data_IF_434744954741
#
_entry.id   IF_434744954741
#
_cell.length_a   1.000
_cell.length_b   1.000
_cell.length_c   1.000
_cell.angle_alpha   90.00
_cell.angle_beta   90.00
_cell.angle_gamma   90.00
#
_symmetry.space_group_name_H-M   'P 1'
#
loop_
_entity.id
_entity.type
_entity.pdbx_description
1 polymer ?
#
# COMPACT_ATOMS: atom_id res chain seq x y z
N UNK A 1 11.03 -63.13 30.59
CA UNK A 1 10.50 -62.11 29.52
C UNK A 1 12.02 -61.56 29.53
N UNK A 2 12.61 -61.39 28.28
CA UNK A 2 13.35 -60.60 28.02
C UNK A 2 12.97 -59.47 27.75
N UNK A 3 14.05 -58.71 29.06
CA UNK A 3 13.88 -57.14 28.43
C UNK A 3 15.26 -56.51 28.10
N UNK A 4 15.49 -55.67 27.13
CA UNK A 4 16.61 -54.89 27.13
C UNK A 4 16.72 -53.49 27.06
N UNK A 5 17.91 -53.32 27.75
CA UNK A 5 18.15 -52.39 28.75
C UNK A 5 18.86 -51.33 27.88
N UNK A 6 17.94 -49.96 27.18
CA UNK A 6 18.57 -48.89 26.08
C UNK A 6 18.98 -47.61 26.73
N UNK A 7 19.22 -46.77 26.09
CA UNK A 7 19.27 -45.45 26.74
C UNK A 7 18.43 -44.32 26.23
N UNK A 8 18.05 -43.82 26.70
CA UNK A 8 17.02 -42.79 25.98
C UNK A 8 17.60 -41.59 25.45
N UNK A 9 17.48 -41.63 24.56
CA UNK A 9 18.36 -40.55 23.21
C UNK A 9 18.09 -38.85 23.82
N UNK A 10 17.41 -38.80 24.84
CA UNK A 10 16.74 -37.59 25.29
C UNK A 10 17.31 -36.78 26.39
N UNK A 11 17.02 -37.65 27.32
CA UNK A 11 17.48 -37.38 28.91
C UNK A 11 19.02 -38.52 29.13
N UNK A 12 19.21 -39.26 28.81
CA UNK A 12 20.93 -40.54 28.58
C UNK A 12 20.01 -41.74 30.07
N UNK A 13 18.86 -41.67 30.05
CA UNK A 13 17.79 -42.25 31.43
C UNK A 13 17.68 -43.92 30.65
N UNK A 14 18.27 -44.98 31.49
CA UNK A 14 18.08 -46.32 31.08
C UNK A 14 16.45 -46.46 31.58
N UNK A 15 16.48 -47.26 29.97
CA UNK A 15 14.60 -47.56 29.76
C UNK A 15 14.57 -49.38 29.57
N UNK A 16 13.71 -49.82 30.09
CA UNK A 16 14.06 -51.52 30.11
C UNK A 16 12.41 -51.18 29.28
N UNK A 17 12.92 -52.03 27.86
CA UNK A 17 11.83 -52.11 26.44
C UNK A 17 11.93 -53.82 26.45
N UNK A 18 10.80 -54.23 25.96
CA UNK A 18 10.37 -55.19 25.34
C UNK A 18 10.77 -55.65 24.41
N UNK A 19 11.38 -57.11 24.33
CA UNK A 19 11.62 -57.76 22.60
C UNK A 19 10.32 -57.52 22.07
N UNK A 20 10.46 -56.04 21.09
CA UNK A 20 9.15 -56.66 20.01
C UNK A 20 8.28 -54.65 20.12
N UNK A 21 8.92 -53.81 21.20
CA UNK A 21 8.32 -52.76 21.47
C UNK A 21 8.75 -51.88 20.49
N UNK A 22 8.07 -50.99 20.26
CA UNK A 22 8.86 -49.91 18.51
C UNK A 22 8.35 -48.59 19.21
N UNK A 23 7.48 -48.36 20.21
CA UNK A 23 7.53 -46.84 20.89
C UNK A 23 7.68 -46.94 22.28
N UNK A 24 7.90 -46.03 22.86
CA UNK A 24 8.11 -45.87 24.51
C UNK A 24 8.58 -44.45 24.77
N UNK A 25 7.78 -44.44 25.93
CA UNK A 25 7.58 -42.92 26.64
C UNK A 25 9.14 -43.34 27.88
N UNK A 26 9.41 -42.56 27.74
CA UNK A 26 10.57 -41.53 28.91
C UNK A 26 9.68 -41.52 29.99
N UNK A 27 10.10 -42.42 31.32
CA UNK A 27 9.40 -41.91 32.29
C UNK A 27 10.15 -41.06 33.20
N UNK A 28 11.54 -40.37 32.53
CA UNK A 28 11.92 -39.32 33.61
C UNK A 28 11.54 -37.92 32.67
N UNK A 29 12.05 -38.13 31.56
CA UNK A 29 11.80 -36.65 30.45
C UNK A 29 10.49 -36.41 29.81
N UNK A 30 9.64 -37.79 29.77
CA UNK A 30 8.27 -38.03 28.83
C UNK A 30 8.04 -37.79 27.82
N UNK A 31 9.38 -37.81 27.02
CA UNK A 31 9.59 -38.04 25.95
C UNK A 31 9.21 -39.43 25.11
N UNK A 32 8.70 -39.15 23.83
CA UNK A 32 8.13 -39.95 23.15
C UNK A 32 9.38 -41.04 21.73
N UNK A 33 9.33 -41.75 22.07
CA UNK A 33 11.17 -42.40 21.63
C UNK A 33 10.36 -43.52 20.97
N UNK A 34 10.93 -43.78 19.48
CA UNK A 34 10.90 -44.91 18.23
C UNK A 34 12.17 -45.52 18.94
N UNK A 35 11.60 -47.28 19.03
CA UNK A 35 13.02 -47.96 18.87
C UNK A 35 13.48 -48.54 18.00
N UNK A 36 14.76 -47.72 17.78
CA UNK A 36 15.22 -48.63 15.89
C UNK A 36 16.36 -49.99 16.78
N UNK A 37 16.57 -50.74 15.96
CA UNK A 37 16.62 -51.90 15.99
C UNK A 37 17.70 -52.26 14.43
N UNK A 38 18.89 -52.01 15.10
CA UNK A 38 19.55 -52.30 13.65
C UNK A 38 20.47 -53.91 13.71
N UNK A 39 21.43 -55.01 12.64
CA UNK A 39 21.98 -56.05 13.40
C UNK A 39 23.40 -55.71 14.19
N UNK A 40 23.61 -54.46 14.38
CA UNK A 40 24.82 -54.16 15.26
C UNK A 40 24.63 -53.16 16.33
N UNK A 41 23.25 -52.93 16.55
CA UNK A 41 22.86 -51.68 17.62
C UNK A 41 21.47 -51.66 17.87
N UNK A 42 20.89 -51.08 19.18
CA UNK A 42 19.64 -50.82 19.74
C UNK A 42 19.63 -49.15 19.97
N UNK A 43 18.99 -48.53 19.40
CA UNK A 43 19.38 -46.53 19.68
C UNK A 43 17.57 -46.23 19.98
N UNK A 44 17.19 -44.91 20.63
CA UNK A 44 15.94 -44.54 20.65
C UNK A 44 15.85 -42.96 19.82
N UNK A 45 15.07 -42.97 19.00
CA UNK A 45 15.22 -41.49 18.19
C UNK A 45 13.41 -41.01 18.95
N UNK A 46 13.31 -39.61 18.77
CA UNK A 46 12.87 -38.57 19.11
C UNK A 46 11.82 -38.72 18.49
N UNK A 47 9.91 -38.87 18.11
CA UNK A 47 9.23 -39.10 17.21
C UNK A 47 8.51 -37.38 17.18
N UNK A 48 8.81 -36.46 18.19
CA UNK A 48 7.98 -35.24 18.50
C UNK A 48 8.21 -33.99 17.68
N UNK A 49 9.75 -34.21 16.96
CA UNK A 49 9.99 -33.22 16.02
C UNK A 49 8.93 -32.82 14.37
N UNK A 50 8.45 -33.87 14.11
CA UNK A 50 7.89 -33.99 12.56
C UNK A 50 6.39 -33.14 12.55
N UNK A 51 5.63 -33.41 13.34
CA UNK A 51 4.22 -32.90 13.75
C UNK A 51 4.36 -31.07 13.63
N UNK A 52 5.25 -30.60 14.82
CA UNK A 52 5.31 -29.09 15.10
C UNK A 52 6.24 -28.59 14.21
N UNK A 53 7.42 -28.94 13.09
CA UNK A 53 7.88 -28.54 11.89
C UNK A 53 7.06 -28.37 10.89
N UNK A 54 6.33 -29.35 10.69
CA UNK A 54 5.34 -29.12 9.58
C UNK A 54 4.29 -27.66 9.91
N UNK A 55 3.64 -27.45 11.07
CA UNK A 55 2.80 -26.36 11.15
C UNK A 55 3.34 -25.44 11.32
N UNK A 56 4.43 -25.13 12.39
CA UNK A 56 5.38 -23.76 11.84
C UNK A 56 5.86 -23.52 10.44
N UNK A 57 6.78 -24.53 9.44
CA UNK A 57 6.59 -24.41 8.29
C UNK A 57 5.24 -23.85 7.50
N UNK A 58 3.93 -24.55 7.68
CA UNK A 58 2.89 -24.33 6.70
C UNK A 58 2.58 -22.57 7.72
N UNK A 59 2.43 -22.22 8.67
CA UNK A 59 2.62 -20.45 9.01
C UNK A 59 3.50 -19.62 8.47
N UNK A 60 4.50 -20.38 8.46
CA UNK A 60 5.23 -19.30 6.89
C UNK A 60 5.71 -19.06 6.10
N UNK A 61 5.22 -20.07 5.24
CA UNK A 61 4.59 -20.21 3.76
C UNK A 61 3.45 -18.95 4.16
N UNK A 62 2.42 -19.37 4.73
CA UNK A 62 1.27 -18.04 4.28
C UNK A 62 1.56 -17.06 4.34
N UNK A 63 2.12 -16.48 5.29
CA UNK A 63 3.30 -15.21 5.50
C UNK A 63 4.14 -14.43 4.68
N UNK A 64 5.20 -15.58 4.13
CA UNK A 64 5.23 -15.62 2.67
C UNK A 64 4.80 -14.77 1.74
N UNK A 65 3.59 -15.35 1.02
CA UNK A 65 2.38 -15.48 0.13
C UNK A 65 2.01 -14.35 0.80
N UNK A 66 1.29 -13.93 1.64
CA UNK A 66 1.12 -12.64 2.24
C UNK A 66 1.80 -11.53 1.85
N UNK A 67 3.05 -11.61 2.13
CA UNK A 67 4.15 -10.51 1.84
C UNK A 67 4.66 -10.31 0.58
N UNK A 68 4.43 -11.50 -0.49
CA UNK A 68 4.54 -11.23 -1.93
C UNK A 68 3.37 -10.29 -2.32
N UNK A 69 2.13 -10.59 -2.38
CA UNK A 69 1.14 -10.20 -2.53
C UNK A 69 0.91 -8.89 -2.72
N UNK A 70 1.65 -8.16 -1.11
CA UNK A 70 1.52 -7.27 -0.44
C UNK A 70 2.39 -6.25 -1.49
N UNK A 71 3.52 -6.85 -1.91
CA UNK A 71 4.68 -6.14 -2.67
C UNK A 71 4.41 -6.04 -4.34
N UNK A 72 4.17 -6.94 -5.02
CA UNK A 72 3.20 -7.35 -6.02
C UNK A 72 2.09 -6.29 -6.39
N UNK A 73 1.12 -5.90 -5.50
CA UNK A 73 0.11 -5.21 -5.20
C UNK A 73 1.28 -3.96 -5.43
N UNK A 74 2.20 -3.32 -4.44
CA UNK A 74 2.64 -2.41 -4.60
C UNK A 74 3.04 -2.08 -5.83
N UNK A 75 3.55 -2.80 -6.24
CA UNK A 75 4.13 -2.86 -7.44
C UNK A 75 3.76 -2.36 -8.99
N UNK A 76 2.42 -2.64 -8.76
CA UNK A 76 1.61 -2.68 -9.79
C UNK A 76 1.19 -1.37 -9.62
N UNK A 77 0.85 -0.59 -8.54
CA UNK A 77 0.26 0.82 -8.66
C UNK A 77 1.91 1.88 -8.13
N UNK A 78 2.52 1.24 -8.22
CA UNK A 78 4.08 2.06 -8.16
C UNK A 78 3.81 3.01 -9.62
N UNK A 79 3.76 3.40 -10.50
CA UNK A 79 3.88 3.95 -11.91
C UNK A 79 2.68 4.83 -11.87
N UNK A 80 1.33 4.36 -11.24
CA UNK A 80 0.13 5.83 -11.26
C UNK A 80 0.70 6.39 -9.78
N UNK A 81 1.08 5.86 -8.55
CA UNK A 81 1.65 6.60 -7.68
C UNK A 81 2.59 7.96 -7.95
N UNK A 82 3.79 7.53 -8.18
CA UNK A 82 4.61 8.00 -9.22
C UNK A 82 4.17 9.26 -10.07
N UNK A 83 3.06 8.89 -10.83
CA UNK A 83 2.47 9.47 -12.11
C UNK A 83 1.71 10.72 -11.47
N UNK A 84 0.85 10.17 -10.12
CA UNK A 84 -0.17 10.96 -9.57
C UNK A 84 1.28 12.47 -8.51
N UNK A 85 2.05 11.73 -8.01
CA UNK A 85 2.87 12.43 -7.57
C UNK A 85 3.77 13.23 -8.55
N UNK A 86 3.91 13.22 -9.38
CA UNK A 86 4.26 14.37 -9.96
C UNK A 86 3.66 15.25 -10.85
N UNK A 87 2.41 14.90 -11.19
CA UNK A 87 1.34 15.57 -11.51
C UNK A 87 0.86 16.85 -10.51
N UNK A 88 1.45 16.04 -9.55
CA UNK A 88 1.13 16.96 -7.77
C UNK A 88 2.47 18.12 -7.74
N UNK A 89 3.75 17.38 -7.54
CA UNK A 89 4.71 18.02 -7.98
C UNK A 89 5.17 18.92 -8.83
N UNK A 90 4.49 18.98 -9.62
CA UNK A 90 4.20 19.94 -11.28
C UNK A 90 3.52 21.27 -10.47
N UNK A 91 3.70 22.14 -9.51
CA UNK A 91 2.92 23.47 -9.33
C UNK A 91 3.35 24.64 -10.03
N UNK A 92 4.74 24.25 -11.13
CA UNK A 92 5.65 25.15 -11.49
C UNK A 92 4.65 25.30 -12.64
N UNK A 93 4.12 25.67 -13.52
CA UNK A 93 4.31 25.47 -15.05
C UNK A 93 2.70 26.55 -15.56
N UNK A 94 1.47 25.99 -14.72
CA UNK A 94 0.17 26.48 -14.07
C UNK A 94 0.12 27.38 -13.65
N UNK A 95 0.59 28.17 -11.99
CA UNK A 95 0.72 29.23 -11.48
C UNK A 95 1.37 30.54 -12.19
N UNK A 96 2.74 30.13 -12.99
CA UNK A 96 3.44 31.28 -13.60
C UNK A 96 2.38 31.19 -14.91
N UNK A 97 1.74 31.30 -15.64
CA UNK A 97 1.07 31.06 -16.16
C UNK A 97 -0.17 31.81 -16.05
N UNK A 98 -0.81 31.33 -15.00
CA UNK A 98 -1.67 31.92 -14.28
C UNK A 98 -1.86 33.27 -13.57
N UNK A 99 -0.67 33.46 -13.26
CA UNK A 99 -0.19 35.19 -12.37
C UNK A 99 -0.26 35.96 -13.48
N UNK A 100 0.67 35.79 -14.71
CA UNK A 100 1.05 36.45 -15.29
C UNK A 100 -0.41 36.71 -16.22
N UNK A 101 -1.02 35.88 -17.13
CA UNK A 101 -2.43 35.59 -17.49
C UNK A 101 -3.17 36.43 -16.62
N UNK A 102 -3.42 36.63 -15.61
CA UNK A 102 -4.22 37.46 -14.83
C UNK A 102 -4.22 38.56 -14.56
N UNK A 103 -2.66 38.99 -14.34
CA UNK A 103 -2.24 40.24 -14.07
C UNK A 103 -2.37 41.19 -15.57
N UNK A 104 -2.52 40.09 -16.84
CA UNK A 104 -2.69 40.77 -18.20
C UNK A 104 -4.47 41.02 -18.08
N UNK A 105 -5.53 40.20 -17.90
CA UNK A 105 -6.56 40.41 -17.80
C UNK A 105 -7.19 41.54 -17.13
N UNK A 106 -6.29 41.63 -15.84
CA UNK A 106 -6.96 42.74 -15.34
C UNK A 106 -6.39 44.28 -15.46
N UNK A 107 -5.28 43.92 -16.07
CA UNK A 107 -4.72 45.41 -17.15
C UNK A 107 -5.80 46.15 -18.32
N UNK A 108 -6.01 44.72 -19.31
CA UNK A 108 -6.95 44.79 -20.22
C UNK A 108 -8.48 45.13 -19.95
N UNK A 109 -8.81 44.23 -18.80
CA UNK A 109 -10.24 44.91 -18.25
C UNK A 109 -9.91 46.44 -17.65
N UNK A 110 -9.27 46.58 -17.08
CA UNK A 110 -9.31 48.38 -16.56
C UNK A 110 -9.20 49.14 -17.76
N UNK A 111 -8.31 48.66 -18.93
CA UNK A 111 -8.15 49.69 -19.92
C UNK A 111 -9.47 49.83 -21.08
N UNK A 112 -10.05 48.38 -21.01
CA UNK A 112 -11.27 47.97 -21.62
C UNK A 112 -12.14 49.40 -20.97
N UNK A 113 -12.45 49.12 -19.76
CA UNK A 113 -13.75 49.99 -18.81
C UNK A 113 -12.97 51.50 -18.89
N UNK A 114 -12.02 52.13 -18.96
CA UNK A 114 -11.31 53.41 -18.86
C UNK A 114 -11.05 53.83 -20.66
N UNK A 115 -11.36 53.04 -21.31
CA UNK A 115 -11.65 53.75 -22.99
C UNK A 115 -12.42 53.89 -23.30
N UNK A 116 -13.81 53.11 -22.59
CA UNK A 116 -15.45 53.00 -23.14
C UNK A 116 -15.81 54.50 -22.17
N UNK A 117 -15.70 54.79 -21.04
CA UNK A 117 -15.35 56.13 -20.72
C UNK A 117 -14.97 56.99 -21.21
N UNK A 118 -13.85 57.02 -21.01
CA UNK A 118 -12.66 58.25 -22.07
C UNK A 118 -13.49 58.34 -23.18
N UNK A 119 -14.14 57.53 -24.08
CA UNK A 119 -14.72 57.71 -25.83
C UNK A 119 -15.98 58.02 -25.66
N UNK A 120 -16.90 57.77 -24.28
CA UNK A 120 -18.14 58.14 -24.18
C UNK A 120 -18.12 59.93 -23.95
N UNK A 121 -17.42 60.40 -23.28
CA UNK A 121 -16.81 61.99 -22.96
C UNK A 121 -16.42 62.99 -23.79
N UNK A 122 -15.99 62.19 -24.97
CA UNK A 122 -15.32 62.60 -26.47
C UNK A 122 -16.15 62.85 -27.34
N UNK A 123 -17.29 62.45 -26.96
CA UNK A 123 -18.48 62.16 -28.15
C UNK A 123 -17.94 61.38 -29.45
N UNK A 124 -17.21 60.57 -29.39
CA UNK A 124 -17.05 59.51 -30.31
C UNK A 124 -18.12 58.75 -30.50
N UNK A 125 -17.24 58.44 -32.15
CA UNK A 125 -18.67 57.57 -32.79
C UNK A 125 -19.29 56.04 -31.40
N UNK A 126 -20.70 55.78 -31.77
CA UNK A 126 -20.84 54.61 -31.17
C UNK A 126 -20.22 52.80 -30.86
N UNK A 127 -19.38 52.77 -32.58
CA UNK A 127 -18.51 51.75 -32.67
C UNK A 127 -17.58 51.73 -31.33
N UNK A 128 -16.93 52.70 -31.09
CA UNK A 128 -15.74 52.82 -30.38
C UNK A 128 -16.66 52.58 -28.75
N UNK A 129 -17.36 53.02 -28.24
CA UNK A 129 -18.38 52.70 -26.83
C UNK A 129 -18.06 50.67 -27.02
N UNK A 130 -18.74 50.80 -28.19
CA UNK A 130 -19.08 48.86 -28.17
C UNK A 130 -17.94 47.92 -28.05
N UNK A 131 -17.13 48.71 -28.44
CA UNK A 131 -15.50 47.87 -28.71
C UNK A 131 -14.81 47.97 -27.35
N UNK A 132 -14.69 49.22 -26.53
CA UNK A 132 -14.22 49.10 -25.08
C UNK A 132 -15.22 48.01 -24.37
N UNK A 133 -16.37 47.99 -24.45
CA UNK A 133 -17.50 47.71 -23.32
C UNK A 133 -17.57 45.95 -23.81
N UNK A 134 -17.02 45.87 -25.11
CA UNK A 134 -17.10 43.91 -25.38
C UNK A 134 -15.59 43.37 -24.74
N UNK A 135 -14.48 44.48 -24.85
CA UNK A 135 -13.24 43.73 -24.31
C UNK A 135 -13.93 43.97 -22.09
N UNK A 136 -14.35 44.77 -21.73
CA UNK A 136 -14.76 44.37 -20.43
C UNK A 136 -15.60 43.38 -20.10
N UNK A 137 -16.61 42.82 -20.96
CA UNK A 137 -17.62 41.63 -21.06
C UNK A 137 -16.96 40.38 -21.03
N UNK A 138 -15.98 40.72 -22.03
CA UNK A 138 -15.05 39.06 -22.20
C UNK A 138 -13.92 39.39 -20.76
N UNK A 139 -13.56 40.31 -20.33
CA UNK A 139 -12.96 40.05 -19.27
C UNK A 139 -13.06 39.49 -18.14
N UNK A 140 -14.68 39.79 -18.11
CA UNK A 140 -15.43 39.63 -16.52
C UNK A 140 -15.86 37.99 -16.97
N UNK A 141 -15.88 37.64 -17.70
CA UNK A 141 -16.69 36.16 -18.54
C UNK A 141 -15.28 35.00 -17.84
N UNK A 142 -13.74 35.83 -18.43
CA UNK A 142 -12.67 34.95 -18.07
C UNK A 142 -12.59 35.05 -16.93
N UNK A 143 -12.92 35.95 -15.82
CA UNK A 143 -12.63 36.25 -14.38
C UNK A 143 -13.35 35.12 -13.83
N UNK A 144 -14.51 35.02 -14.08
CA UNK A 144 -15.49 34.11 -13.50
C UNK A 144 -14.96 32.70 -13.64
N UNK A 145 -14.74 32.65 -14.40
CA UNK A 145 -14.15 31.18 -15.16
C UNK A 145 -12.96 31.01 -14.79
N UNK A 146 -12.44 31.49 -14.50
CA UNK A 146 -11.23 31.06 -13.72
C UNK A 146 -11.17 31.36 -12.36
N UNK A 147 -12.04 31.84 -11.37
CA UNK A 147 -12.43 31.78 -10.22
C UNK A 147 -13.11 30.65 -10.10
N UNK A 148 -13.76 30.20 -10.85
CA UNK A 148 -14.75 28.95 -10.85
C UNK A 148 -14.01 27.30 -11.02
N UNK A 149 -12.52 27.16 -11.82
CA UNK A 149 -11.79 26.46 -12.34
C UNK A 149 -10.52 26.86 -11.00
N UNK A 150 -10.33 27.92 -10.27
CA UNK A 150 -9.82 27.63 -9.07
C UNK A 150 -10.14 26.90 -7.97
N UNK A 151 -11.92 26.82 -7.46
CA UNK A 151 -12.49 26.47 -6.75
C UNK A 151 -13.02 25.26 -6.62
N UNK A 152 -12.30 24.49 -7.91
CA UNK A 152 -12.50 22.97 -8.30
C UNK A 152 -11.45 22.29 -7.83
N UNK A 153 -10.36 22.59 -6.98
CA UNK A 153 -9.26 21.74 -6.51
C UNK A 153 -10.23 20.93 -5.07
N UNK A 154 -10.32 19.79 -5.77
CA UNK A 154 -10.33 18.38 -5.23
C UNK A 154 -11.20 17.58 -6.15
N UNK A 155 -10.31 16.97 -6.63
CA UNK A 155 -10.63 15.47 -7.77
C UNK A 155 -10.37 14.36 -6.70
N UNK A 156 -11.37 13.92 -6.06
CA UNK A 156 -11.73 12.78 -5.24
C UNK A 156 -11.42 11.85 -6.29
N UNK A 157 -10.14 11.13 -6.52
CA UNK A 157 -9.82 10.28 -7.44
C UNK A 157 -10.95 8.25 -7.05
N UNK A 158 -11.22 8.41 -7.81
CA UNK A 158 -12.60 7.22 -7.56
C UNK A 158 -11.49 5.72 -8.16
N UNK A 159 -10.05 6.06 -7.98
CA UNK A 159 -9.07 4.66 -7.73
C UNK A 159 -8.64 4.55 -6.49
N UNK A 160 -8.33 5.67 -5.52
CA UNK A 160 -7.39 5.53 -4.75
C UNK A 160 -7.94 4.84 -3.60
N UNK A 161 -9.73 4.73 -3.53
CA UNK A 161 -10.19 3.96 -2.21
C UNK A 161 -10.12 2.35 -2.16
N UNK A 162 -9.99 1.61 -3.76
CA UNK A 162 -9.91 0.06 -3.50
C UNK A 162 -8.33 -0.14 -3.42
N UNK A 163 -7.49 0.65 -3.87
CA UNK A 163 -6.08 0.24 -3.71
C UNK A 163 -5.67 0.19 -2.43
N UNK A 164 -6.25 1.20 -1.45
CA UNK A 164 -6.16 1.43 -0.36
C UNK A 164 -6.84 0.65 1.17
N UNK A 165 -7.88 0.24 0.24
CA UNK A 165 -9.08 -0.79 1.00
C UNK A 165 -7.79 -2.05 1.14
N UNK A 166 -7.82 -2.50 -0.28
CA UNK A 166 -7.22 -4.15 -0.65
C UNK A 166 -6.21 -4.25 0.28
N UNK A 167 -5.24 -2.80 0.19
CA UNK A 167 -3.81 -3.25 1.46
C UNK A 167 -4.39 -2.83 2.56
N UNK A 168 -5.45 -2.11 3.21
CA UNK A 168 -5.36 -2.59 4.57
C UNK A 168 -5.94 -3.97 4.48
N UNK A 169 -6.76 -4.68 3.97
CA UNK A 169 -6.82 -6.01 3.96
C UNK A 169 -5.56 -7.08 4.78
N UNK A 170 -4.80 -6.78 3.32
CA UNK A 170 -3.92 -7.66 3.74
C UNK A 170 -2.98 -7.68 4.68
N UNK A 171 -2.78 -6.58 5.11
CA UNK A 171 -2.19 -6.09 5.76
C UNK A 171 -2.79 -6.62 7.54
N UNK A 172 -3.88 -6.86 7.37
CA UNK A 172 -4.90 -6.94 8.87
C UNK A 172 -4.50 -8.62 9.08
N UNK A 173 -4.52 -8.84 7.30
CA UNK A 173 -4.32 -10.78 7.90
C UNK A 173 -3.26 -11.07 8.32
N UNK A 174 -2.23 -10.56 8.06
CA UNK A 174 -0.46 -10.41 8.11
C UNK A 174 -0.33 -10.33 9.57
N UNK A 175 -1.06 -9.15 10.24
CA UNK A 175 -1.18 -8.62 11.87
C UNK A 175 -1.73 -10.20 12.45
N UNK A 176 -3.11 -11.32 11.89
CA UNK A 176 -3.93 -11.70 12.48
C UNK A 176 -2.44 -13.59 12.61
N UNK A 177 -1.71 -13.23 11.38
CA UNK A 177 -0.74 -14.57 11.22
C UNK A 177 0.26 -14.36 12.00
N UNK A 178 1.32 -12.73 12.11
CA UNK A 178 2.13 -13.12 13.29
C UNK A 178 1.63 -12.88 14.47
N UNK A 179 0.76 -12.66 15.02
CA UNK A 179 0.09 -12.99 16.80
C UNK A 179 -0.44 -14.05 16.79
N UNK A 180 -0.19 -14.82 16.17
CA UNK A 180 -0.45 -16.46 16.44
C UNK A 180 0.79 -17.72 16.70
#
# INVERSE_FOLDING_TARGET
METLSVRCNHCGAPLQVAEGTRYVTCQFCQSHLEVRRTDSSIFTEEVAKLAQNAEKMAGSLEVITLQNEIERLDREHAPELAAEQMKRAAPGVKMAGGCIGGIVMVMFTSFGIFFAVSSSRHGAPFIFQLFGGGFALIGIIALIAMLKNAAGFSVEEPGAGSYAARRAELVRKLAELTKS
#
